data_IF_134375383526
#
_entry.id   IF_134375383526
#
_cell.length_a   1.000
_cell.length_b   1.000
_cell.length_c   1.000
_cell.angle_alpha   90.00
_cell.angle_beta   90.00
_cell.angle_gamma   90.00
#
_symmetry.space_group_name_H-M   'P 1'
#
loop_
_entity.id
_entity.type
_entity.pdbx_description
1 polymer ?
#
# COMPACT_ATOMS: atom_id res chain seq x y z
N UNK A 1 -4.80 -32.28 19.26
CA UNK A 1 -6.40 -32.10 19.00
C UNK A 1 -6.69 -31.06 19.95
N UNK A 2 -6.30 -30.17 20.85
CA UNK A 2 -6.74 -29.60 20.95
C UNK A 2 -6.70 -27.95 20.22
N UNK A 3 -6.07 -27.72 19.77
CA UNK A 3 -5.57 -26.51 18.73
C UNK A 3 -6.91 -26.40 17.39
N UNK A 4 -7.15 -27.50 17.15
CA UNK A 4 -8.70 -27.67 15.90
C UNK A 4 -9.77 -27.16 16.62
N UNK A 5 -9.97 -27.63 18.01
CA UNK A 5 -11.40 -26.87 18.94
C UNK A 5 -11.30 -25.36 18.89
N UNK A 6 -10.26 -24.75 18.90
CA UNK A 6 -10.14 -23.00 19.24
C UNK A 6 -10.63 -22.47 18.04
N UNK A 7 -9.97 -23.37 17.08
CA UNK A 7 -10.37 -22.38 15.36
C UNK A 7 -11.61 -22.76 15.17
N UNK A 8 -12.04 -23.54 14.97
CA UNK A 8 -14.07 -24.25 15.12
C UNK A 8 -14.74 -23.08 15.84
N UNK A 9 -14.27 -23.23 16.80
CA UNK A 9 -15.20 -22.27 17.81
C UNK A 9 -15.18 -20.88 17.53
N UNK A 10 -14.11 -20.21 17.32
CA UNK A 10 -14.02 -19.13 16.47
C UNK A 10 -14.27 -18.41 15.41
N UNK A 11 -14.34 -19.59 14.63
CA UNK A 11 -15.17 -19.18 12.99
C UNK A 11 -16.59 -19.23 13.00
N UNK A 12 -17.23 -20.41 14.09
CA UNK A 12 -18.50 -20.04 14.59
C UNK A 12 -19.13 -18.85 14.85
N UNK A 13 -18.53 -18.58 15.99
CA UNK A 13 -18.76 -17.10 16.43
C UNK A 13 -18.91 -16.01 15.32
N UNK A 14 -17.68 -15.87 14.57
CA UNK A 14 -17.60 -15.19 13.47
C UNK A 14 -19.05 -15.23 12.70
N UNK A 15 -18.96 -16.80 12.60
CA UNK A 15 -20.19 -16.47 11.51
C UNK A 15 -21.56 -16.05 12.22
N UNK A 16 -22.01 -16.31 13.20
CA UNK A 16 -23.02 -16.38 14.13
C UNK A 16 -23.51 -14.42 14.07
N UNK A 17 -22.16 -14.00 14.92
CA UNK A 17 -21.94 -12.73 14.85
C UNK A 17 -22.30 -11.70 13.11
N UNK A 18 -21.79 -12.24 12.45
CA UNK A 18 -21.75 -11.97 10.56
C UNK A 18 -23.62 -11.88 10.93
N UNK A 19 -24.07 -12.94 10.66
CA UNK A 19 -25.52 -13.05 10.64
C UNK A 19 -26.61 -12.79 11.30
N UNK A 20 -26.02 -11.85 12.46
CA UNK A 20 -27.45 -11.15 13.24
C UNK A 20 -26.98 -9.61 12.67
N UNK A 21 -25.83 -9.23 12.47
CA UNK A 21 -25.08 -7.96 12.43
C UNK A 21 -26.17 -7.39 11.08
N UNK A 22 -26.28 -5.98 11.02
CA UNK A 22 -27.01 -4.99 10.69
C UNK A 22 -26.17 -5.06 8.95
N UNK A 23 -27.21 -4.37 7.85
CA UNK A 23 -25.96 -4.42 6.83
C UNK A 23 -25.20 -3.55 6.67
N UNK A 24 -24.73 -2.65 7.40
CA UNK A 24 -23.93 -1.33 7.50
C UNK A 24 -22.95 -2.17 8.32
N UNK A 25 -22.69 -3.17 9.17
CA UNK A 25 -22.31 -3.93 10.26
C UNK A 25 -21.49 -4.71 8.99
N UNK A 26 -21.86 -5.70 8.44
CA UNK A 26 -21.64 -6.32 7.26
C UNK A 26 -20.70 -5.71 6.31
N UNK A 27 -21.19 -4.55 5.96
CA UNK A 27 -20.48 -3.61 4.86
C UNK A 27 -19.20 -3.27 5.26
N UNK A 28 -18.86 -2.84 6.71
CA UNK A 28 -17.82 -2.62 6.72
C UNK A 28 -16.91 -3.38 7.44
N UNK A 29 -17.47 -5.03 7.88
CA UNK A 29 -16.77 -6.53 8.18
C UNK A 29 -15.99 -6.36 6.75
N UNK A 30 -16.94 -6.82 5.76
CA UNK A 30 -16.64 -6.91 4.01
C UNK A 30 -15.61 -6.28 3.74
N UNK A 31 -15.49 -4.76 4.08
CA UNK A 31 -14.20 -3.92 3.24
C UNK A 31 -13.69 -4.01 4.15
N UNK A 32 -13.30 -4.41 5.63
CA UNK A 32 -12.09 -4.46 6.18
C UNK A 32 -11.18 -5.56 5.75
N UNK A 33 -12.29 -6.68 5.94
CA UNK A 33 -10.87 -8.22 5.22
C UNK A 33 -11.04 -7.61 3.84
N UNK A 34 -11.74 -7.08 2.92
CA UNK A 34 -10.85 -7.19 1.47
C UNK A 34 -9.84 -6.42 1.55
N UNK A 35 -9.66 -5.18 2.32
CA UNK A 35 -8.61 -4.13 2.65
C UNK A 35 -7.16 -5.25 3.45
N UNK A 36 -7.52 -6.26 4.00
CA UNK A 36 -6.68 -7.23 5.01
C UNK A 36 -6.17 -7.82 3.84
N UNK A 37 -7.16 -8.49 3.20
CA UNK A 37 -6.85 -9.43 1.92
C UNK A 37 -5.92 -8.99 0.38
N UNK A 38 -6.00 -7.99 0.33
CA UNK A 38 -5.21 -6.37 -0.65
C UNK A 38 -3.90 -5.86 -0.48
N UNK A 39 -3.98 -6.34 1.28
CA UNK A 39 -2.62 -5.62 1.46
C UNK A 39 -1.73 -6.67 1.60
N UNK A 40 -1.83 -8.05 1.76
CA UNK A 40 -1.21 -9.22 1.61
C UNK A 40 -0.73 -9.59 0.30
N UNK A 41 -1.57 -9.13 -0.88
CA UNK A 41 -1.87 -9.34 -1.98
C UNK A 41 -0.90 -8.32 -2.77
N UNK A 42 -0.64 -7.17 -2.19
CA UNK A 42 -0.30 -5.93 -2.59
C UNK A 42 1.05 -5.69 -1.70
N UNK A 43 1.79 -5.97 -3.05
CA UNK A 43 3.01 -4.89 -2.24
C UNK A 43 3.10 -3.79 -1.56
N UNK A 44 3.84 -3.36 -0.23
CA UNK A 44 3.53 -1.69 0.00
C UNK A 44 4.15 -0.75 -1.55
N UNK A 45 3.62 0.67 -0.95
CA UNK A 45 3.75 1.86 -1.93
C UNK A 45 5.57 1.44 -2.31
N UNK A 46 6.32 1.70 -1.15
CA UNK A 46 7.63 1.37 -1.68
C UNK A 46 8.49 0.14 -2.42
N UNK A 47 7.67 -0.55 -2.57
CA UNK A 47 8.34 -1.84 -3.45
C UNK A 47 9.29 -1.74 -4.47
N UNK A 48 10.17 -2.52 -4.86
CA UNK A 48 10.80 -2.24 -6.26
C UNK A 48 9.86 -2.36 -7.27
N UNK A 49 9.30 -3.51 -7.11
CA UNK A 49 7.68 -3.52 -8.07
C UNK A 49 6.73 -2.18 -8.77
N UNK A 50 6.38 -2.04 -7.57
CA UNK A 50 6.02 -0.80 -7.53
C UNK A 50 6.22 0.69 -7.88
N UNK A 51 7.65 0.53 -7.86
CA UNK A 51 8.69 1.63 -8.50
C UNK A 51 8.91 1.35 -10.35
N UNK A 52 8.98 0.07 -10.64
CA UNK A 52 9.26 0.25 -11.41
C UNK A 52 7.95 0.18 -12.68
N UNK A 53 6.83 -0.37 -12.11
CA UNK A 53 5.34 -0.04 -12.71
C UNK A 53 5.14 1.56 -12.71
N UNK A 54 5.75 2.29 -12.28
CA UNK A 54 5.37 3.73 -11.69
C UNK A 54 6.38 4.84 -12.77
N UNK A 55 7.46 3.90 -13.13
CA UNK A 55 8.44 4.54 -14.49
C UNK A 55 8.03 3.77 -15.30
N UNK A 56 7.20 2.63 -15.47
CA UNK A 56 6.75 2.28 -16.69
C UNK A 56 5.56 3.25 -17.77
N UNK A 57 4.82 3.72 -16.18
CA UNK A 57 3.40 4.51 -16.36
C UNK A 57 3.73 5.79 -17.08
N UNK A 58 4.77 6.42 -16.83
CA UNK A 58 5.44 7.49 -16.97
C UNK A 58 6.33 8.00 -18.36
N UNK A 59 6.70 6.53 -18.64
CA UNK A 59 7.49 6.39 -19.81
C UNK A 59 8.73 6.91 -20.22
N UNK A 60 9.05 7.69 -19.14
CA UNK A 60 10.26 8.63 -19.42
C UNK A 60 11.15 8.96 -18.69
N UNK A 61 11.83 10.04 -18.42
CA UNK A 61 12.83 9.92 -16.91
C UNK A 61 12.11 10.65 -16.01
N UNK A 62 12.35 11.04 -14.85
CA UNK A 62 11.38 11.73 -13.25
C UNK A 62 12.65 11.56 -12.49
N UNK A 63 12.66 12.74 -11.76
CA UNK A 63 13.53 12.78 -10.54
C UNK A 63 12.94 12.30 -9.56
N UNK A 64 13.78 12.18 -8.27
CA UNK A 64 13.53 11.55 -7.41
C UNK A 64 12.29 12.08 -6.47
N UNK A 65 12.37 12.97 -6.64
CA UNK A 65 11.18 14.30 -5.95
C UNK A 65 9.89 13.85 -6.36
N UNK A 66 9.47 13.94 -7.73
CA UNK A 66 8.03 13.23 -8.58
C UNK A 66 8.12 12.28 -8.14
N UNK A 67 8.69 11.20 -7.98
CA UNK A 67 8.48 9.71 -7.80
C UNK A 67 8.17 9.26 -6.52
N UNK A 68 8.67 10.20 -5.64
CA UNK A 68 8.26 10.35 -4.13
C UNK A 68 7.07 10.71 -3.96
N UNK A 69 6.69 11.64 -4.45
CA UNK A 69 5.29 12.23 -4.75
C UNK A 69 4.54 11.61 -5.22
N UNK A 70 4.52 10.95 -6.56
CA UNK A 70 3.80 10.30 -6.79
C UNK A 70 3.56 8.61 -6.35
N UNK A 71 4.30 8.37 -5.40
CA UNK A 71 4.52 7.44 -4.56
C UNK A 71 3.75 7.44 -3.53
N UNK A 72 3.53 8.59 -2.88
CA UNK A 72 3.11 9.12 -1.44
C UNK A 72 4.29 8.66 -0.39
N UNK A 73 5.27 7.90 -0.54
CA UNK A 73 6.27 7.91 0.48
C UNK A 73 7.15 8.49 0.74
N UNK A 74 8.24 8.61 2.04
CA UNK A 74 8.67 8.96 2.42
C UNK A 74 9.89 9.17 1.32
N UNK A 75 10.97 10.13 1.44
CA UNK A 75 12.04 10.17 0.20
C UNK A 75 12.95 9.43 0.42
N UNK A 76 13.62 8.93 1.86
CA UNK A 76 14.27 7.70 2.60
C UNK A 76 14.02 6.49 2.14
N UNK A 77 12.57 5.78 2.56
CA UNK A 77 12.32 4.81 1.42
C UNK A 77 12.65 5.13 -0.19
N UNK A 78 12.77 5.31 -0.52
CA UNK A 78 12.72 5.84 -2.16
C UNK A 78 13.44 5.71 -2.22
N UNK A 79 14.97 6.10 -1.69
CA UNK A 79 16.15 6.10 -2.06
C UNK A 79 16.65 5.00 -1.76
N UNK A 80 16.35 4.00 -1.11
CA UNK A 80 17.01 3.12 -0.44
C UNK A 80 17.17 1.90 -1.73
N UNK A 81 15.14 2.22 -2.43
CA UNK A 81 14.78 0.95 -3.50
C UNK A 81 15.24 1.63 -4.10
N UNK A 82 15.74 2.58 -4.97
CA UNK A 82 16.26 3.31 -6.30
C UNK A 82 17.91 2.70 -6.19
N UNK A 83 18.46 2.88 -5.59
CA UNK A 83 19.61 2.27 -5.26
C UNK A 83 19.79 0.38 -5.45
N UNK A 84 19.09 0.50 -4.61
CA UNK A 84 18.79 -1.49 -5.38
C UNK A 84 18.31 -1.48 -6.70
N UNK A 85 17.17 -0.82 -7.33
CA UNK A 85 17.02 -1.11 -8.74
C UNK A 85 18.36 -0.48 -9.55
N UNK A 86 19.16 0.01 -9.32
CA UNK A 86 20.42 0.64 -9.87
C UNK A 86 21.30 -0.49 -9.52
N UNK A 87 21.74 -0.49 -8.77
CA UNK A 87 22.74 -2.02 -8.61
C UNK A 87 22.31 -3.36 -9.25
N UNK A 88 21.00 -3.81 -9.44
CA UNK A 88 20.03 -4.56 -10.30
C UNK A 88 20.33 -4.35 -11.95
N UNK A 89 20.59 -3.11 -12.28
CA UNK A 89 21.08 -2.59 -13.25
C UNK A 89 19.65 -2.15 -14.12
N UNK A 90 18.14 -2.55 -13.50
CA UNK A 90 17.13 -1.85 -14.09
C UNK A 90 16.81 -0.25 -14.06
N UNK A 91 17.72 0.46 -13.69
CA UNK A 91 17.05 2.02 -13.88
C UNK A 91 18.82 2.52 -14.07
N UNK A 92 18.50 3.50 -14.16
CA UNK A 92 19.74 4.48 -14.44
C UNK A 92 19.83 5.82 -13.97
N UNK A 93 20.61 6.52 -13.17
CA UNK A 93 21.12 7.91 -12.69
C UNK A 93 21.49 9.11 -13.67
N UNK A 94 20.93 9.98 -14.21
CA UNK A 94 22.06 11.15 -14.53
C UNK A 94 21.51 12.21 -13.99
N UNK A 95 22.49 13.28 -14.16
CA UNK A 95 22.24 14.66 -14.17
C UNK A 95 21.64 15.21 -14.62
N UNK A 96 20.57 16.11 -13.72
CA UNK A 96 19.22 16.91 -14.72
C UNK A 96 20.19 17.94 -15.23
N UNK A 97 19.56 18.08 -16.93
CA UNK A 97 20.55 18.97 -17.44
C UNK A 97 19.92 20.08 -17.48
N UNK A 98 18.90 21.04 -16.53
CA UNK A 98 18.10 22.58 -16.00
C UNK A 98 18.40 22.65 -14.51
N UNK A 99 18.11 21.34 -13.93
CA UNK A 99 18.77 21.76 -12.52
C UNK A 99 19.96 20.23 -11.87
N UNK A 100 21.22 20.73 -12.24
CA UNK A 100 22.45 19.69 -11.73
C UNK A 100 22.02 19.47 -10.43
N UNK A 101 21.61 19.72 -9.32
CA UNK A 101 21.18 19.06 -7.91
C UNK A 101 20.63 18.35 -7.79
N UNK A 102 19.93 17.95 -9.25
CA UNK A 102 18.70 17.17 -8.96
C UNK A 102 19.28 16.04 -10.28
N UNK A 103 18.28 14.66 -9.81
CA UNK A 103 19.19 13.36 -10.89
C UNK A 103 17.77 12.76 -11.16
N UNK A 104 17.74 12.64 -13.03
CA UNK A 104 16.72 11.92 -13.53
C UNK A 104 16.92 10.39 -13.34
N UNK A 105 15.97 9.71 -12.88
CA UNK A 105 15.82 8.27 -13.16
C UNK A 105 14.74 7.87 -14.28
N UNK A 106 15.76 6.75 -14.76
CA UNK A 106 15.00 6.13 -15.93
C UNK A 106 15.29 4.83 -15.94
N UNK A 107 14.15 3.92 -16.95
CA UNK A 107 14.42 2.57 -16.55
C UNK A 107 15.55 2.41 -17.62
N UNK A 108 16.45 1.30 -17.64
CA UNK A 108 17.01 0.36 -18.77
C UNK A 108 16.05 -0.15 -19.89
N UNK A 109 16.61 -0.89 -20.10
CA UNK A 109 16.70 -1.83 -21.05
C UNK A 109 16.24 -2.90 -20.50
N UNK A 110 16.71 -3.51 -19.79
CA UNK A 110 16.30 -4.68 -18.55
C UNK A 110 15.27 -4.35 -17.50
N UNK A 111 15.58 -2.97 -17.17
CA UNK A 111 14.65 -2.25 -16.35
C UNK A 111 12.74 -2.58 -17.37
N UNK A 112 12.14 -1.84 -18.32
CA UNK A 112 11.47 -1.88 -19.03
C UNK A 112 11.10 -3.54 -19.15
N UNK A 113 11.89 -4.47 -19.50
CA UNK A 113 11.36 -6.04 -19.85
C UNK A 113 11.04 -6.62 -18.24
N UNK A 114 11.82 -6.04 -17.19
CA UNK A 114 11.18 -6.25 -15.58
C UNK A 114 10.03 -5.53 -15.00
N UNK A 115 10.23 -4.63 -15.40
CA UNK A 115 8.36 -3.89 -15.06
C UNK A 115 7.40 -4.18 -16.00
N UNK A 116 7.27 -4.21 -17.61
CA UNK A 116 6.35 -5.43 -18.29
C UNK A 116 5.97 -6.64 -17.66
N UNK A 117 6.79 -7.56 -17.04
CA UNK A 117 6.64 -8.59 -16.76
C UNK A 117 5.82 -8.56 -15.35
N UNK A 118 6.46 -7.60 -14.46
CA UNK A 118 5.62 -7.50 -13.19
C UNK A 118 4.44 -6.43 -13.53
N UNK A 119 4.08 -5.68 -14.61
CA UNK A 119 2.59 -4.80 -14.79
C UNK A 119 1.74 -6.53 -15.47
N UNK A 120 2.76 -7.41 -15.89
CA UNK A 120 1.39 -8.22 -16.80
C UNK A 120 0.78 -9.07 -15.70
N UNK A 121 2.04 -9.67 -15.06
CA UNK A 121 1.60 -10.27 -13.39
C UNK A 121 0.56 -9.48 -12.79
N UNK A 122 0.38 -8.08 -12.38
CA UNK A 122 -0.48 -7.43 -11.97
C UNK A 122 -1.56 -7.37 -12.52
N UNK A 123 -2.07 -7.21 -14.01
CA UNK A 123 -3.41 -7.34 -14.73
C UNK A 123 -3.81 -8.84 -14.68
N UNK A 124 -2.79 -9.72 -14.56
CA UNK A 124 -3.49 -11.54 -14.70
C UNK A 124 -4.24 -11.58 -12.98
N UNK A 125 -3.52 -10.62 -11.97
CA UNK A 125 -3.78 -10.64 -10.31
C UNK A 125 -5.16 -9.93 -10.85
N UNK A 126 -5.07 -8.49 -11.04
CA UNK A 126 -6.40 -7.86 -11.02
C UNK A 126 -8.00 -8.66 -12.24
N UNK A 127 -7.48 -9.42 -12.95
CA UNK A 127 -8.41 -10.32 -13.18
C UNK A 127 -9.06 -11.29 -12.45
N UNK A 128 -7.97 -11.95 -12.08
CA UNK A 128 -8.21 -13.04 -11.22
C UNK A 128 -9.38 -12.37 -9.54
N UNK A 129 -8.96 -11.69 -9.12
CA UNK A 129 -9.68 -11.27 -7.74
C UNK A 129 -10.93 -11.46 -7.90
N UNK A 130 -11.25 -11.00 -9.41
CA UNK A 130 -12.61 -10.55 -9.93
C UNK A 130 -13.47 -11.47 -10.44
N UNK A 131 -13.01 -12.57 -10.62
CA UNK A 131 -12.81 -13.65 -11.66
C UNK A 131 -14.79 -14.55 -11.01
N UNK A 132 -15.19 -14.32 -9.71
CA UNK A 132 -15.98 -14.92 -9.22
C UNK A 132 -17.78 -13.47 -9.78
N UNK A 133 -16.74 -12.64 -10.42
CA UNK A 133 -18.49 -11.77 -10.94
C UNK A 133 -18.21 -11.74 -12.31
N UNK A 134 -19.70 -11.58 -12.78
CA UNK A 134 -19.86 -11.68 -13.87
C UNK A 134 -19.28 -10.05 -14.68
N UNK A 135 -19.65 -9.50 -15.88
CA UNK A 135 -19.34 -8.35 -16.30
C UNK A 135 -20.27 -7.18 -15.57
N UNK A 136 -21.39 -7.22 -15.50
CA UNK A 136 -22.53 -6.74 -15.35
C UNK A 136 -22.41 -6.81 -13.39
N UNK A 137 -22.22 -7.60 -12.43
CA UNK A 137 -21.70 -7.59 -11.51
C UNK A 137 -20.70 -6.74 -10.57
N UNK A 138 -19.56 -6.61 -11.89
CA UNK A 138 -18.07 -5.52 -11.84
C UNK A 138 -18.26 -4.12 -11.88
N UNK A 139 -19.60 -3.84 -13.18
CA UNK A 139 -19.70 -2.22 -13.22
C UNK A 139 -20.60 -1.95 -12.06
N UNK A 140 -21.74 -2.72 -11.48
CA UNK A 140 -22.16 -2.09 -10.57
C UNK A 140 -21.97 -2.01 -9.36
N UNK A 141 -20.51 -3.14 -8.66
CA UNK A 141 -19.97 -2.87 -8.42
C UNK A 141 -18.90 -1.83 -7.71
N UNK A 142 -18.27 -1.52 -9.13
CA UNK A 142 -17.77 -0.31 -9.57
C UNK A 142 -18.17 0.99 -8.87
N UNK A 143 -19.74 1.08 -9.70
CA UNK A 143 -20.30 2.29 -9.07
C UNK A 143 -20.64 2.65 -7.75
N UNK A 144 -20.99 1.68 -7.29
CA UNK A 144 -21.11 1.69 -5.64
C UNK A 144 -19.95 1.98 -4.80
N UNK A 145 -18.74 1.73 -5.00
CA UNK A 145 -17.75 1.65 -4.70
C UNK A 145 -17.07 3.24 -4.61
N UNK A 146 -17.18 3.30 -5.82
CA UNK A 146 -17.21 5.13 -6.79
C UNK A 146 -17.65 6.08 -5.92
N UNK A 147 -18.67 5.74 -5.69
CA UNK A 147 -20.12 6.71 -4.84
C UNK A 147 -19.59 6.54 -3.37
N UNK A 148 -19.75 5.54 -2.80
CA UNK A 148 -18.93 5.71 -1.70
C UNK A 148 -17.66 6.38 -1.50
N UNK A 149 -16.47 6.09 -2.22
CA UNK A 149 -15.02 6.59 -2.27
C UNK A 149 -15.44 8.28 -2.26
N UNK A 150 -16.14 8.44 -3.09
CA UNK A 150 -16.54 10.26 -3.30
C UNK A 150 -17.70 10.86 -2.09
N UNK A 151 -18.25 10.46 -1.75
CA UNK A 151 -18.78 10.86 -0.39
C UNK A 151 -17.36 10.94 0.80
N UNK A 152 -17.16 9.88 0.92
CA UNK A 152 -15.69 9.51 2.34
C UNK A 152 -15.05 10.78 1.78
N UNK A 153 -14.54 11.09 0.27
CA UNK A 153 -13.24 11.93 0.19
C UNK A 153 -13.56 13.18 0.83
N UNK A 154 -15.35 13.61 0.78
CA UNK A 154 -15.63 14.80 1.44
C UNK A 154 -15.75 14.94 3.20
N UNK A 155 -16.51 13.93 3.17
CA UNK A 155 -16.96 14.00 4.77
C UNK A 155 -15.35 13.56 5.45
N UNK A 156 -14.67 12.76 5.68
CA UNK A 156 -13.38 12.88 5.63
C UNK A 156 -11.95 12.86 5.56
N UNK A 157 -11.97 14.06 4.49
CA UNK A 157 -11.13 15.06 3.78
C UNK A 157 -10.09 16.26 5.47
N UNK A 158 -8.90 15.15 5.66
CA UNK A 158 -8.36 15.87 6.71
C UNK A 158 -7.73 14.73 8.25
N UNK A 159 -8.91 13.61 7.92
CA UNK A 159 -8.48 12.53 9.12
C UNK A 159 -7.17 11.78 8.49
N UNK A 160 -6.65 11.84 7.29
CA UNK A 160 -5.63 11.43 7.58
C UNK A 160 -4.30 12.36 8.06
N UNK A 161 -4.39 13.43 8.04
CA UNK A 161 -3.43 14.19 8.49
C UNK A 161 -3.78 14.02 10.32
N UNK A 162 -4.82 13.91 10.87
CA UNK A 162 -5.24 13.39 12.15
C UNK A 162 -4.91 12.05 12.75
N UNK A 163 -4.58 10.96 11.70
CA UNK A 163 -4.38 10.19 11.71
C UNK A 163 -2.81 9.97 11.82
N UNK A 164 -2.24 10.76 10.75
CA UNK A 164 -0.29 10.80 10.82
C UNK A 164 0.04 11.65 12.29
N UNK A 165 -0.58 12.49 12.91
CA UNK A 165 -0.13 13.46 14.23
C UNK A 165 -0.31 12.67 14.87
N UNK A 166 -1.42 11.25 15.56
CA UNK A 166 -1.59 10.44 16.58
C UNK A 166 -0.32 9.35 16.38
N UNK A 167 0.07 8.93 15.33
CA UNK A 167 1.17 7.89 15.53
C UNK A 167 2.51 8.79 15.62
N UNK A 168 2.22 10.05 15.54
CA UNK A 168 4.34 10.73 15.84
C UNK A 168 3.71 10.59 17.89
N UNK A 169 2.40 11.02 18.53
CA UNK A 169 2.39 11.61 19.59
C UNK A 169 2.83 10.12 21.02
N UNK A 170 1.90 9.17 19.54
CA UNK A 170 3.13 7.82 20.75
C UNK A 170 3.93 7.23 20.63
N UNK A 171 5.06 7.90 19.71
CA UNK A 171 6.39 7.29 19.65
C UNK A 171 7.03 8.15 20.53
N UNK A 172 6.97 9.46 20.75
CA UNK A 172 7.45 10.23 22.01
C UNK A 172 7.52 10.29 23.08
N UNK A 173 6.02 9.16 23.91
CA UNK A 173 5.95 9.01 25.01
C UNK A 173 6.45 7.48 25.75
N UNK A 174 7.22 6.53 24.87
CA UNK A 174 7.97 5.98 25.21
C UNK A 174 9.44 5.61 25.49
N UNK A 175 10.15 6.55 25.46
CA UNK A 175 11.72 7.06 25.84
C UNK A 175 11.72 7.70 26.99
N UNK A 176 10.51 8.12 28.38
CA UNK A 176 10.90 8.50 28.94
C UNK A 176 10.48 7.78 30.71
N UNK A 177 10.92 6.55 30.70
CA UNK A 177 10.21 5.54 31.67
C UNK A 177 11.78 4.54 32.22
N UNK A 178 12.72 4.91 31.96
CA UNK A 178 14.23 4.19 32.33
C UNK A 178 15.02 5.10 32.90
N UNK A 179 14.28 5.72 33.55
CA UNK A 179 16.19 6.37 34.37
C UNK A 179 16.09 6.56 35.60
N UNK A 180 15.39 6.03 36.83
CA UNK A 180 15.16 6.03 38.03
C UNK A 180 14.70 4.72 38.78
N UNK A 181 16.29 3.95 38.74
CA UNK A 181 16.13 3.07 39.76
C UNK A 181 18.00 2.14 39.54
N UNK A 182 18.13 3.16 39.99
CA UNK A 182 19.91 2.75 40.59
C UNK A 182 20.38 3.86 41.55
N UNK A 183 20.13 4.24 42.81
CA UNK A 183 20.86 4.45 43.69
C UNK A 183 20.29 4.26 45.05
N UNK A 184 21.06 3.34 45.66
CA UNK A 184 20.90 2.91 47.44
C UNK A 184 21.45 1.60 47.87
N UNK A 185 22.36 1.75 48.35
CA UNK A 185 23.45 1.03 49.23
C UNK A 185 24.24 -0.05 48.70
#
# INVERSE_FOLDING_TARGET
MRKNKEYENHDAWHKEHYNSASNNEKLVLNLRDLSHTMRFLYEGKGSQKRILIVLEDIGGCVTQQQLTERLGIRPGSVSEVIAKLESMGYISRTPNKTDRRTVDIALTESGKIAAEEVSTQRRKRHEEMFSCLSQDEKNELLMLLEKVNADWNVRYQGSEDLARNHEHHHKNHGHHEKAFHNKGE
#
